data_IF_545165105312
#
_entry.id   IF_545165105312
#
_cell.length_a   1.000
_cell.length_b   1.000
_cell.length_c   1.000
_cell.angle_alpha   90.00
_cell.angle_beta   90.00
_cell.angle_gamma   90.00
#
_symmetry.space_group_name_H-M   'P 1'
#
loop_
_entity.id
_entity.type
_entity.pdbx_description
1 polymer ?
#
# COMPACT_ATOMS: atom_id res chain seq x y z
N UNK A 1 -1.75 7.60 -7.12
CA UNK A 1 -0.49 7.22 -6.17
C UNK A 1 -0.83 7.96 -5.05
N UNK A 2 -0.79 7.86 -3.80
CA UNK A 2 -1.55 8.45 -2.82
C UNK A 2 -0.31 7.95 -1.78
N UNK A 3 0.00 8.79 -0.68
CA UNK A 3 1.23 8.42 0.62
C UNK A 3 0.06 8.83 1.63
N UNK A 4 0.31 7.47 2.71
CA UNK A 4 -0.50 8.32 4.33
C UNK A 4 0.41 8.04 5.31
N UNK A 5 1.11 8.85 6.70
CA UNK A 5 1.68 8.29 7.91
C UNK A 5 0.53 7.20 8.25
N UNK A 6 0.82 6.24 8.92
CA UNK A 6 -0.15 5.35 9.89
C UNK A 6 0.18 5.74 11.23
N UNK A 7 -1.10 6.43 11.75
CA UNK A 7 -0.89 6.82 13.42
C UNK A 7 -2.14 5.99 14.18
N UNK A 8 -2.38 5.15 13.36
CA UNK A 8 -3.18 3.93 14.09
C UNK A 8 -2.67 2.77 15.12
N UNK A 9 -3.76 2.05 15.87
CA UNK A 9 -2.88 1.08 16.54
C UNK A 9 -3.48 -0.22 16.44
N UNK A 10 -4.75 -0.23 15.22
CA UNK A 10 -5.10 -1.46 14.75
C UNK A 10 -3.97 -2.52 14.46
N UNK A 11 -2.93 -1.57 13.33
CA UNK A 11 -1.36 -2.62 13.28
C UNK A 11 -0.99 -2.52 14.49
N UNK A 12 0.49 -3.79 14.34
CA UNK A 12 1.26 -3.66 15.21
C UNK A 12 2.33 -2.54 15.19
N UNK A 13 2.96 -2.43 16.46
CA UNK A 13 3.45 -1.08 16.60
C UNK A 13 4.96 -0.90 15.99
N UNK A 14 5.20 -1.25 14.81
CA UNK A 14 6.19 -1.15 14.27
C UNK A 14 5.80 -0.59 12.77
N UNK A 15 4.50 -0.75 12.67
CA UNK A 15 3.62 0.07 11.81
C UNK A 15 3.20 1.74 11.96
N UNK A 16 3.46 1.61 13.25
CA UNK A 16 2.70 3.38 13.47
C UNK A 16 4.20 4.62 13.48
N UNK A 17 3.54 5.20 12.56
CA UNK A 17 4.62 6.73 12.25
C UNK A 17 5.39 6.06 11.01
N UNK A 18 4.66 4.93 10.56
CA UNK A 18 5.30 4.78 9.20
C UNK A 18 4.61 5.75 7.64
N UNK A 19 5.00 5.05 6.72
CA UNK A 19 4.19 5.69 5.64
C UNK A 19 4.39 4.70 4.65
N UNK A 20 2.73 4.70 4.19
CA UNK A 20 2.35 3.63 3.43
C UNK A 20 2.37 4.43 2.32
N UNK A 21 2.45 3.88 0.98
CA UNK A 21 2.66 4.59 -0.55
C UNK A 21 1.61 3.46 -1.76
N UNK A 22 0.63 4.06 -1.87
CA UNK A 22 0.18 3.16 -3.17
C UNK A 22 1.06 3.35 -4.85
N UNK A 23 1.16 2.30 -5.00
CA UNK A 23 1.98 2.27 -6.13
C UNK A 23 1.35 1.59 -7.77
N UNK A 24 0.79 2.68 -8.29
CA UNK A 24 -0.38 2.56 -9.00
C UNK A 24 0.24 1.61 -9.91
N UNK A 25 1.30 1.61 -10.74
CA UNK A 25 1.46 0.37 -11.72
C UNK A 25 2.41 1.15 -12.53
N UNK A 26 3.57 1.01 -13.39
CA UNK A 26 4.17 1.48 -14.71
C UNK A 26 3.49 1.36 -16.03
N UNK A 27 2.66 2.62 -16.54
CA UNK A 27 2.58 2.74 -17.59
C UNK A 27 3.04 2.62 -19.32
N UNK A 28 4.52 2.91 -18.64
CA UNK A 28 6.17 3.10 -19.85
C UNK A 28 7.04 2.52 -19.40
N UNK A 29 7.01 0.89 -19.13
CA UNK A 29 8.33 0.26 -18.86
C UNK A 29 8.06 -1.17 -20.07
N UNK A 30 9.16 -1.62 -20.41
CA UNK A 30 8.83 -3.39 -20.79
C UNK A 30 9.02 -3.82 -19.99
N UNK A 31 8.92 -4.06 -18.78
CA UNK A 31 9.44 -5.07 -17.04
C UNK A 31 8.20 -4.03 -16.44
N UNK A 32 6.64 -4.20 -16.54
CA UNK A 32 5.95 -3.90 -15.74
C UNK A 32 6.55 -3.74 -14.10
N UNK A 33 6.14 -2.98 -13.31
CA UNK A 33 6.51 -2.31 -11.96
C UNK A 33 5.38 -1.82 -10.70
N UNK A 34 5.19 -1.77 -9.44
CA UNK A 34 4.42 -1.37 -8.69
C UNK A 34 3.40 -2.10 -9.10
N UNK A 35 2.28 -1.62 -8.51
CA UNK A 35 0.68 -2.63 -8.54
C UNK A 35 0.87 -3.24 -7.22
N UNK A 36 1.34 -2.17 -6.14
CA UNK A 36 1.66 -3.00 -5.01
C UNK A 36 1.47 -1.42 -4.12
N UNK A 37 1.49 -1.93 -2.44
CA UNK A 37 1.44 -0.45 -1.57
C UNK A 37 3.13 -1.52 -1.04
N UNK A 38 3.54 -0.33 -0.42
CA UNK A 38 4.58 -0.41 0.14
C UNK A 38 4.78 0.18 1.38
N UNK A 39 5.66 0.28 2.29
CA UNK A 39 5.85 0.70 3.67
C UNK A 39 7.41 1.15 3.53
N UNK A 40 7.14 2.54 3.63
CA UNK A 40 8.91 2.76 3.79
C UNK A 40 8.68 3.38 5.38
N UNK A 41 9.76 2.82 6.07
CA UNK A 41 10.31 2.54 7.30
C UNK A 41 10.69 4.35 7.46
N UNK A 42 10.46 4.72 8.43
CA UNK A 42 11.02 6.25 9.26
C UNK A 42 11.50 5.94 10.46
N UNK A 43 12.65 6.44 10.56
CA UNK A 43 13.17 6.40 12.13
C UNK A 43 14.03 7.85 12.49
N UNK A 44 13.67 8.74 13.20
CA UNK A 44 13.92 9.90 13.83
C UNK A 44 13.74 10.80 12.55
N UNK A 45 12.07 10.39 12.26
CA UNK A 45 11.93 11.43 11.23
C UNK A 45 12.47 11.48 9.26
N UNK A 46 13.42 10.59 8.95
CA UNK A 46 14.78 9.74 8.16
C UNK A 46 13.90 8.79 7.77
N UNK A 47 13.21 8.65 6.15
CA UNK A 47 13.07 7.01 5.92
C UNK A 47 14.67 6.46 5.50
N UNK A 48 14.19 5.43 6.24
CA UNK A 48 15.31 4.21 5.89
C UNK A 48 15.09 2.81 4.84
N UNK A 49 14.50 2.60 4.77
CA UNK A 49 14.06 1.26 3.80
C UNK A 49 12.58 1.12 3.40
N UNK A 50 12.45 0.75 2.09
CA UNK A 50 10.96 0.32 2.09
C UNK A 50 10.82 -1.39 1.71
N UNK A 51 9.84 -1.44 2.22
CA UNK A 51 9.34 -3.03 1.95
C UNK A 51 8.23 -3.16 1.38
N UNK A 52 7.47 -4.13 0.80
CA UNK A 52 6.74 -4.56 0.26
C UNK A 52 5.40 -4.52 1.24
N UNK A 53 4.28 -4.25 1.31
CA UNK A 53 3.02 -4.19 2.15
C UNK A 53 2.21 -4.93 2.39
N UNK A 54 1.65 -4.89 1.07
CA UNK A 54 0.81 -5.46 0.32
C UNK A 54 0.76 -5.51 -1.60
N UNK A 55 1.28 -7.04 -1.99
CA UNK A 55 1.85 -7.41 -3.20
C UNK A 55 1.00 -8.45 -3.93
N UNK A 56 1.16 -8.27 -4.88
CA UNK A 56 0.52 -9.62 -5.72
C UNK A 56 -0.21 -9.05 -6.47
N UNK A 57 -1.01 -7.80 -7.02
CA UNK A 57 -1.85 -7.46 -7.27
C UNK A 57 -1.31 -7.36 -8.80
N UNK A 58 0.22 -7.35 -9.58
CA UNK A 58 0.35 -7.54 -10.46
C UNK A 58 0.61 -9.22 -10.99
N UNK A 59 -0.16 -9.92 -11.65
CA UNK A 59 -0.03 -11.33 -11.37
C UNK A 59 1.66 -11.75 -12.54
N UNK A 60 2.07 -12.76 -11.81
CA UNK A 60 2.68 -13.65 -12.72
C UNK A 60 3.14 -13.32 -13.92
N UNK A 61 2.31 -13.24 -15.15
CA UNK A 61 2.34 -13.40 -16.66
C UNK A 61 2.96 -12.15 -16.62
N UNK A 62 3.21 -10.85 -16.15
CA UNK A 62 3.25 -9.37 -16.08
C UNK A 62 2.49 -8.81 -16.99
N UNK A 63 1.33 -9.12 -17.55
CA UNK A 63 0.41 -8.67 -18.73
C UNK A 63 -0.58 -8.11 -18.12
N UNK A 64 -0.94 -8.77 -16.75
CA UNK A 64 -2.41 -8.78 -16.42
C UNK A 64 -2.51 -8.08 -14.79
N UNK A 65 -3.39 -7.71 -14.02
CA UNK A 65 -3.27 -7.16 -13.07
C UNK A 65 -4.61 -7.06 -12.19
N UNK A 66 -4.58 -7.68 -10.93
CA UNK A 66 -5.69 -7.21 -9.95
C UNK A 66 -6.50 -5.69 -9.65
N UNK A 67 -5.37 -5.04 -9.07
CA UNK A 67 -5.48 -4.13 -9.01
C UNK A 67 -4.49 -2.74 -9.55
N UNK A 68 -4.93 -1.35 -9.72
CA UNK A 68 -4.14 -0.70 -9.49
C UNK A 68 -4.46 0.60 -8.35
N UNK A 69 -3.15 0.15 -7.21
CA UNK A 69 -3.40 1.30 -5.91
C UNK A 69 -3.37 2.67 -6.07
N UNK A 70 -4.31 3.30 -6.24
CA UNK A 70 -4.70 4.76 -6.28
C UNK A 70 -4.68 5.77 -4.81
N UNK A 71 -5.56 5.47 -4.12
CA UNK A 71 -5.89 6.80 -2.92
C UNK A 71 -6.10 5.38 -1.94
N UNK A 72 -5.48 6.51 -0.61
CA UNK A 72 -5.66 5.56 0.79
C UNK A 72 -6.21 6.37 1.43
N UNK A 73 -6.53 5.82 2.25
CA UNK A 73 -7.18 6.39 4.10
C UNK A 73 -7.11 5.83 5.39
N UNK A 74 -7.18 6.32 6.35
CA UNK A 74 -7.10 5.45 7.13
C UNK A 74 -8.71 5.97 8.09
N UNK A 75 -9.50 4.37 8.63
CA UNK A 75 -10.05 4.80 9.17
C UNK A 75 -10.22 5.14 10.57
N UNK A 76 -11.09 5.17 11.56
CA UNK A 76 -11.03 5.73 12.59
C UNK A 76 -10.98 4.51 13.70
N UNK A 77 -11.29 3.18 13.74
CA UNK A 77 -10.48 2.57 13.75
C UNK A 77 -9.30 1.80 13.47
N UNK A 78 -8.33 2.25 12.95
CA UNK A 78 -6.86 2.15 12.92
C UNK A 78 -7.23 0.97 11.19
N UNK A 79 -7.88 0.77 10.55
CA UNK A 79 -7.72 -0.02 9.27
C UNK A 79 -7.70 1.26 8.18
N UNK A 80 -7.09 0.86 6.97
CA UNK A 80 -6.93 1.18 5.78
C UNK A 80 -7.68 0.96 4.52
N UNK A 81 -8.29 2.14 4.39
CA UNK A 81 -8.42 1.67 2.82
C UNK A 81 -8.03 2.37 1.31
N UNK A 82 -7.63 1.50 0.57
CA UNK A 82 -7.08 1.38 -0.36
C UNK A 82 -8.43 1.44 -1.57
N UNK A 83 -8.06 2.37 -2.57
CA UNK A 83 -8.68 2.72 -3.58
C UNK A 83 -8.09 1.94 -5.08
N UNK A 84 -8.90 1.31 -6.25
CA UNK A 84 -8.61 0.78 -7.07
C UNK A 84 -9.56 1.10 -8.26
N UNK A 85 -8.66 2.24 -9.32
CA UNK A 85 -9.36 2.85 -10.34
C UNK A 85 -9.59 1.86 -11.64
N UNK A 86 -8.24 1.00 -11.56
CA UNK A 86 -8.73 -0.37 -12.54
C UNK A 86 -9.40 -1.18 -12.76
N UNK A 87 -9.90 -1.44 -11.74
CA UNK A 87 -11.40 -2.28 -10.87
C UNK A 87 -12.41 -1.70 -10.60
N UNK A 88 -12.32 -0.43 -9.93
CA UNK A 88 -13.60 0.28 -9.15
C UNK A 88 -13.63 0.03 -7.97
N UNK A 89 -12.65 -0.74 -7.09
CA UNK A 89 -12.60 -1.26 -6.10
C UNK A 89 -12.26 -0.58 -5.21
N UNK A 90 -12.87 -1.07 -3.82
CA UNK A 90 -12.14 -0.29 -2.57
C UNK A 90 -12.10 -1.28 -1.78
N UNK A 91 -10.47 -1.33 -1.31
CA UNK A 91 -10.57 -2.35 0.02
C UNK A 91 -10.36 -2.40 1.13
N UNK A 92 -10.59 -2.92 2.49
CA UNK A 92 -10.27 -2.13 3.68
C UNK A 92 -9.33 -3.73 4.23
N UNK A 93 -8.17 -2.94 4.60
CA UNK A 93 -7.05 -3.50 5.11
C UNK A 93 -7.32 -3.51 6.94
N UNK A 94 -7.35 -4.24 7.18
CA UNK A 94 -7.79 -4.95 8.87
C UNK A 94 -6.25 -5.88 9.30
N UNK A 95 -6.05 -5.74 10.60
CA UNK A 95 -5.25 -6.55 11.17
C UNK A 95 -6.32 -7.23 12.37
N UNK A 96 -6.08 -8.18 12.21
CA UNK A 96 -6.77 -9.58 13.39
C UNK A 96 -6.19 -10.33 13.98
N UNK A 97 -4.93 -9.87 14.29
CA UNK A 97 -3.91 -10.35 15.49
C UNK A 97 -4.21 -11.92 14.91
N UNK A 98 -3.39 -13.27 16.08
CA UNK A 98 -3.90 -14.17 16.05
C UNK A 98 -3.05 -14.77 17.35
#
# INVERSE_FOLDING_TARGET
MDMLFYTGSQFPAEYRNQAFVSLHGSWNRSEPSGYKIVRIRFENGQPREADDFISGFLLPDKKSHIARPCGMAQLPDGSLLLTDDGGGVIYRISYKGS
#
